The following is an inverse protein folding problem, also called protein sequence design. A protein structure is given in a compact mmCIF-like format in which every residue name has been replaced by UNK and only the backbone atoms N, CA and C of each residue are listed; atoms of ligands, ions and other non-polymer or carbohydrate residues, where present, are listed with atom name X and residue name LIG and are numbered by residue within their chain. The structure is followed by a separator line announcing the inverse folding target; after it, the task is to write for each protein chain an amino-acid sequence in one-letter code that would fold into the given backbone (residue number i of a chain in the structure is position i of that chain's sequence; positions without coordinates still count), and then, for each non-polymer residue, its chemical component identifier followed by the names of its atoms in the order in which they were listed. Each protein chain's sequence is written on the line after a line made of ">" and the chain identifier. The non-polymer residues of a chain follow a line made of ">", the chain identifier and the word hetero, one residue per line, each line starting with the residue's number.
data_IF_157814475041
#
_entry.id   IF_157814475041
#
_cell.length_a   1.000
_cell.length_b   1.000
_cell.length_c   1.000
_cell.angle_alpha   90.00
_cell.angle_beta   90.00
_cell.angle_gamma   90.00
#
_symmetry.space_group_name_H-M   'P 1'
#
loop_
_entity.id
_entity.type
_entity.pdbx_description
1 polymer ?
#
# COMPACT_ATOMS: atom_id res chain seq x y z
N UNK A 1 8.83 -7.03 -16.24
CA UNK A 1 7.95 -7.50 -15.40
C UNK A 1 7.85 -6.60 -14.41
N UNK A 2 5.86 -7.07 -14.51
CA UNK A 2 5.50 -5.52 -13.34
C UNK A 2 5.18 -6.58 -11.96
N UNK A 3 5.91 -5.84 -11.03
CA UNK A 3 5.74 -6.68 -9.83
C UNK A 3 4.71 -5.85 -8.79
N UNK A 4 3.60 -6.33 -8.40
CA UNK A 4 2.48 -6.06 -7.70
C UNK A 4 2.56 -6.11 -6.36
N UNK A 5 2.74 -5.10 -5.30
CA UNK A 5 3.02 -5.42 -3.79
C UNK A 5 1.64 -5.45 -3.38
N UNK A 6 1.09 -6.62 -2.57
CA UNK A 6 -0.57 -6.66 -2.01
C UNK A 6 -0.02 -6.27 -0.12
N UNK A 7 -0.04 -4.96 0.31
CA UNK A 7 -0.27 -4.62 1.66
C UNK A 7 -1.65 -4.80 2.62
N UNK A 8 -1.95 -6.08 3.55
CA UNK A 8 -2.89 -5.86 4.20
C UNK A 8 -2.47 -4.94 5.86
N UNK A 9 -3.28 -3.83 5.90
CA UNK A 9 -3.02 -3.24 7.11
C UNK A 9 -4.20 -2.99 8.10
N UNK A 10 -4.09 -2.74 9.16
CA UNK A 10 -5.30 -2.29 10.10
C UNK A 10 -5.09 -0.95 9.48
N UNK A 11 -6.88 -0.19 9.66
CA UNK A 11 -6.97 1.17 9.26
C UNK A 11 -6.17 1.91 10.51
N UNK A 12 -5.64 2.76 10.12
CA UNK A 12 -4.92 3.60 11.56
C UNK A 12 -4.67 5.06 10.56
N UNK A 13 -4.61 6.32 11.31
CA UNK A 13 -4.33 7.45 10.87
C UNK A 13 -2.72 7.78 9.93
N UNK A 14 -2.86 7.83 8.81
CA UNK A 14 -1.75 8.13 8.04
C UNK A 14 -1.23 7.42 7.43
N UNK A 15 -2.38 5.65 7.57
CA UNK A 15 -1.39 4.01 6.86
C UNK A 15 -1.06 5.07 5.45
N UNK A 16 -1.26 5.08 4.58
CA UNK A 16 -1.53 5.49 3.49
C UNK A 16 -0.07 6.47 2.94
N UNK A 17 0.26 7.07 3.99
CA UNK A 17 1.36 8.11 3.89
C UNK A 17 2.58 7.44 4.61
N UNK A 18 2.69 6.45 5.39
CA UNK A 18 3.97 5.60 5.73
C UNK A 18 3.97 4.25 4.17
N UNK A 19 2.83 3.92 4.02
CA UNK A 19 3.14 3.12 2.60
C UNK A 19 4.07 3.78 2.06
N UNK A 20 3.73 5.07 1.45
CA UNK A 20 4.35 5.43 0.34
C UNK A 20 5.66 5.94 1.22
N UNK A 21 5.89 6.42 2.20
CA UNK A 21 7.41 6.82 2.78
C UNK A 21 8.34 5.51 2.70
N UNK A 22 7.72 4.10 2.96
CA UNK A 22 8.43 3.25 2.75
C UNK A 22 9.10 2.65 1.63
N UNK A 23 7.85 2.77 0.07
CA UNK A 23 8.74 2.72 -0.76
C UNK A 23 9.66 3.70 -1.42
N UNK A 24 9.11 4.82 -0.78
CA UNK A 24 9.77 6.40 -0.97
C UNK A 24 11.69 5.62 -0.38
N UNK A 25 11.98 5.24 0.54
CA UNK A 25 13.04 4.76 1.54
C UNK A 25 13.35 3.46 0.88
N UNK A 26 12.96 2.40 0.01
CA UNK A 26 13.44 2.06 -1.07
C UNK A 26 13.79 2.00 -2.25
N UNK A 27 13.95 3.44 -2.29
CA UNK A 27 14.22 4.15 -3.77
C UNK A 27 13.00 2.78 -5.40
N UNK A 28 12.02 2.57 -4.41
CA UNK A 28 11.08 1.75 -5.12
C UNK A 28 10.50 3.28 -5.98
N UNK A 29 10.47 3.12 -7.43
CA UNK A 29 9.68 3.64 -8.46
C UNK A 29 8.20 3.29 -8.73
N UNK A 30 7.23 3.61 -7.72
CA UNK A 30 5.60 3.23 -7.69
C UNK A 30 5.04 4.37 -8.48
N UNK A 31 4.43 2.99 -9.62
CA UNK A 31 3.82 3.62 -11.42
C UNK A 31 2.50 3.85 -10.55
N UNK A 32 1.70 3.02 -9.59
CA UNK A 32 0.35 2.75 -9.13
C UNK A 32 0.30 2.59 -7.40
N UNK A 33 -0.76 2.70 -7.01
CA UNK A 33 -1.20 2.70 -5.33
C UNK A 33 -2.52 3.08 -5.58
N UNK A 34 -3.30 1.63 -5.44
CA UNK A 34 -4.06 1.58 -5.04
C UNK A 34 -5.20 1.28 -4.09
N UNK A 35 -5.76 1.90 -2.99
CA UNK A 35 -6.18 1.75 -1.49
C UNK A 35 -8.05 1.09 -1.67
N UNK A 36 -7.80 0.39 -1.47
CA UNK A 36 -9.36 -0.66 -0.92
C UNK A 36 -9.50 -0.95 0.34
N UNK A 37 -10.98 -0.69 0.63
CA UNK A 37 -11.61 -1.33 1.72
C UNK A 37 -11.19 -3.27 2.15
N UNK A 38 -10.92 -3.57 2.79
CA UNK A 38 -10.51 -5.25 2.91
C UNK A 38 -12.29 -5.54 3.15
N UNK A 39 -12.57 -6.96 2.82
CA UNK A 39 -13.76 -7.99 3.22
C UNK A 39 -13.51 -8.27 4.46
N UNK A 40 -12.51 -8.52 4.92
CA UNK A 40 -11.52 -8.77 6.56
C UNK A 40 -12.32 -7.13 6.99
N UNK A 41 -13.28 -6.94 7.99
CA UNK A 41 -14.00 -6.27 8.95
C UNK A 41 -12.66 -5.77 9.85
N UNK A 42 -12.07 -4.51 9.62
CA UNK A 42 -10.56 -3.84 10.36
C UNK A 42 -9.75 -4.13 9.63
N UNK A 43 -9.22 -4.31 8.04
CA UNK A 43 -8.32 -4.06 7.58
C UNK A 43 -8.66 -3.42 6.46
N UNK A 44 -7.68 -2.85 5.80
CA UNK A 44 -7.67 -2.05 4.47
C UNK A 44 -6.66 -2.84 3.38
N UNK A 45 -7.11 -2.99 2.24
CA UNK A 45 -5.95 -3.53 1.59
C UNK A 45 -5.44 -2.15 0.91
N UNK A 46 -4.01 -1.87 0.17
CA UNK A 46 -3.13 -1.61 -0.43
C UNK A 46 -2.23 -2.16 -1.61
N UNK A 47 -2.72 -2.05 -2.56
CA UNK A 47 -1.82 -2.78 -3.76
C UNK A 47 -1.33 -1.58 -4.72
N UNK A 48 0.31 -1.95 -4.37
CA UNK A 48 1.57 -0.87 -5.05
C UNK A 48 2.34 -1.71 -6.22
N UNK A 49 2.22 -0.91 -7.66
CA UNK A 49 2.83 -1.38 -9.13
C UNK A 49 4.00 -0.63 -8.98
N UNK A 50 4.69 -1.36 -9.40
CA UNK A 50 6.30 -1.16 -9.44
C UNK A 50 6.58 -1.67 -10.78
#
# INVERSE_FOLDING_TARGET
>A
MQCTYQILATPQPRVLARVLQLFDQQLMLMQSLVFTQSEVESQIRISAEI
#
